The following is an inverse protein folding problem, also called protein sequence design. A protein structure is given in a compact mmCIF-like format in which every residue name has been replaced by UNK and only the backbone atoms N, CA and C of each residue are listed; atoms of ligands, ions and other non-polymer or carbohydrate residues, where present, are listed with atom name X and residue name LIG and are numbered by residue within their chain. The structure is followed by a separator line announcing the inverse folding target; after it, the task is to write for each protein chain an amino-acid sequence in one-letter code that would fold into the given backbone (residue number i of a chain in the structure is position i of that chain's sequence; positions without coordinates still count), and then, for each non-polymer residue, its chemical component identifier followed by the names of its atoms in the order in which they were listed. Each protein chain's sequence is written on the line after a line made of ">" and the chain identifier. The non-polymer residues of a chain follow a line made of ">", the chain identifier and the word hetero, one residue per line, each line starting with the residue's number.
data_IF_854823725695
#
_entry.id   IF_854823725695
#
_cell.length_a   1.000
_cell.length_b   1.000
_cell.length_c   1.000
_cell.angle_alpha   90.00
_cell.angle_beta   90.00
_cell.angle_gamma   90.00
#
_symmetry.space_group_name_H-M   'P 1'
#
loop_
_entity.id
_entity.type
_entity.pdbx_description
1 polymer ?
#
# COMPACT_ATOMS: atom_id res chain seq x y z
N UNK A 1 -9.76 -19.88 -101.97
CA UNK A 1 -8.49 -19.67 -101.69
C UNK A 1 -8.38 -18.60 -100.59
N UNK A 2 -7.56 -19.58 -99.33
CA UNK A 2 -6.90 -19.33 -98.02
C UNK A 2 -6.68 -17.84 -97.85
N UNK A 3 -7.40 -17.12 -96.84
CA UNK A 3 -5.99 -15.59 -96.22
C UNK A 3 -6.69 -15.64 -94.50
N UNK A 4 -5.36 -15.66 -94.23
CA UNK A 4 -4.77 -16.31 -92.19
C UNK A 4 -5.51 -15.69 -91.68
N UNK A 5 -6.15 -15.88 -90.67
CA UNK A 5 -6.56 -15.18 -89.41
C UNK A 5 -4.97 -15.55 -88.30
N UNK A 6 -4.49 -14.21 -88.34
CA UNK A 6 -3.63 -13.72 -87.64
C UNK A 6 -4.13 -13.63 -86.15
N UNK A 7 -3.60 -14.83 -85.49
CA UNK A 7 -4.19 -14.73 -83.67
C UNK A 7 -2.64 -14.39 -83.12
N UNK A 8 -3.48 -12.73 -82.27
CA UNK A 8 -2.57 -12.05 -81.16
C UNK A 8 -2.66 -12.78 -79.68
N UNK A 9 -1.78 -13.75 -79.36
CA UNK A 9 -2.04 -13.84 -78.63
C UNK A 9 -1.15 -12.44 -77.27
N UNK A 10 -2.37 -11.87 -76.04
CA UNK A 10 -1.54 -11.04 -75.51
C UNK A 10 -0.97 -11.81 -74.04
N UNK A 11 1.04 -11.04 -74.42
CA UNK A 11 1.90 -12.06 -73.44
C UNK A 11 1.04 -11.14 -71.79
N UNK A 12 1.19 -11.90 -71.37
CA UNK A 12 0.70 -11.58 -69.62
C UNK A 12 2.17 -10.92 -68.93
N UNK A 13 2.39 -9.54 -68.73
CA UNK A 13 3.50 -9.13 -67.71
C UNK A 13 3.05 -9.45 -66.63
N UNK A 14 3.72 -9.98 -65.50
CA UNK A 14 3.89 -10.54 -64.30
C UNK A 14 4.78 -8.97 -64.09
N UNK A 15 4.44 -8.08 -63.76
CA UNK A 15 5.13 -6.84 -62.90
C UNK A 15 5.32 -7.45 -61.61
N UNK A 16 6.12 -7.66 -61.11
CA UNK A 16 6.61 -7.71 -59.83
C UNK A 16 6.85 -6.66 -58.96
N UNK A 17 6.15 -6.12 -58.19
CA UNK A 17 6.11 -4.91 -57.71
C UNK A 17 7.01 -5.85 -56.33
N UNK A 18 8.02 -5.17 -56.30
CA UNK A 18 9.29 -5.29 -54.77
C UNK A 18 8.60 -4.29 -53.89
N UNK A 19 7.27 -4.28 -52.93
CA UNK A 19 7.06 -3.79 -52.10
C UNK A 19 8.26 -3.76 -50.83
N UNK A 20 8.55 -2.46 -50.78
CA UNK A 20 9.49 -2.45 -49.72
C UNK A 20 9.19 -3.00 -48.09
N UNK A 21 10.35 -3.53 -47.60
CA UNK A 21 9.75 -4.47 -46.73
C UNK A 21 9.21 -3.27 -45.26
N UNK A 22 7.77 -2.99 -45.26
CA UNK A 22 7.51 -2.83 -43.99
C UNK A 22 7.65 -3.61 -43.23
N UNK A 23 9.31 -3.25 -42.04
CA UNK A 23 9.24 -3.75 -40.91
C UNK A 23 8.04 -4.42 -40.54
N UNK A 24 7.48 -5.25 -40.49
CA UNK A 24 6.27 -5.54 -39.17
C UNK A 24 7.12 -5.34 -37.57
N UNK A 25 7.12 -3.92 -37.24
CA UNK A 25 7.71 -3.92 -35.85
C UNK A 25 6.74 -5.30 -35.35
N UNK A 26 7.16 -6.25 -34.15
CA UNK A 26 6.61 -7.20 -34.15
C UNK A 26 5.32 -6.47 -33.17
N UNK A 27 4.05 -7.14 -33.24
CA UNK A 27 2.66 -6.98 -32.57
C UNK A 27 3.01 -8.00 -31.25
N UNK A 28 4.34 -7.93 -30.86
CA UNK A 28 4.37 -8.51 -29.29
C UNK A 28 3.37 -7.47 -28.94
N UNK A 29 2.30 -7.93 -28.72
CA UNK A 29 1.32 -7.27 -27.64
C UNK A 29 2.55 -8.14 -26.41
N UNK A 30 2.71 -7.15 -25.93
CA UNK A 30 3.54 -6.84 -24.43
C UNK A 30 2.46 -6.53 -24.06
N UNK A 31 1.64 -8.01 -23.27
CA UNK A 31 0.56 -7.91 -22.49
C UNK A 31 1.62 -8.06 -21.43
N UNK A 32 2.04 -6.70 -20.18
CA UNK A 32 2.32 -6.75 -19.04
C UNK A 32 1.82 -7.89 -18.29
N UNK A 33 3.11 -9.04 -17.58
CA UNK A 33 2.96 -9.78 -16.78
C UNK A 33 1.31 -9.19 -15.55
N UNK A 34 0.57 -9.64 -15.76
CA UNK A 34 -0.56 -9.27 -14.46
C UNK A 34 0.09 -10.46 -13.33
N UNK A 35 0.88 -11.01 -13.45
CA UNK A 35 0.78 -11.93 -12.53
C UNK A 35 1.28 -11.11 -11.48
N UNK A 36 2.46 -10.11 -11.13
CA UNK A 36 2.34 -9.22 -10.15
C UNK A 36 1.26 -8.83 -9.64
N UNK A 37 0.42 -8.02 -10.54
CA UNK A 37 -0.75 -7.74 -9.84
C UNK A 37 -1.66 -8.50 -9.12
N UNK A 38 -1.92 -9.52 -9.77
CA UNK A 38 -2.83 -11.04 -9.34
C UNK A 38 -2.19 -11.43 -8.16
N UNK A 39 -0.85 -11.50 -7.82
CA UNK A 39 -0.25 -11.83 -6.82
C UNK A 39 -0.36 -10.99 -5.50
N UNK A 40 -0.15 -9.75 -5.32
CA UNK A 40 -0.05 -8.90 -4.60
C UNK A 40 -1.83 -8.73 -3.95
N UNK A 41 -3.09 -8.19 -5.27
CA UNK A 41 -3.84 -8.60 -4.50
C UNK A 41 -4.51 -9.88 -4.34
N UNK A 42 -3.84 -11.15 -4.44
CA UNK A 42 -4.65 -11.82 -3.85
C UNK A 42 -4.23 -12.32 -2.48
N UNK A 43 -2.64 -11.67 -2.01
CA UNK A 43 -2.35 -11.22 -0.52
C UNK A 43 -2.82 -10.36 0.36
N UNK A 44 -3.24 -9.01 -0.73
CA UNK A 44 -4.13 -8.11 0.00
C UNK A 44 -5.49 -8.65 0.44
N UNK A 45 -6.27 -9.15 -0.60
CA UNK A 45 -7.59 -9.95 -0.38
C UNK A 45 -7.52 -10.49 1.06
N UNK A 46 -7.02 -11.09 0.77
CA UNK A 46 -6.89 -12.00 2.10
C UNK A 46 -6.50 -11.44 3.86
N UNK A 47 -5.48 -10.46 3.56
CA UNK A 47 -5.31 -9.04 4.76
C UNK A 47 -7.26 -8.38 5.42
N UNK A 48 -7.73 -8.54 4.11
CA UNK A 48 -8.83 -7.88 3.92
C UNK A 48 -10.35 -8.52 4.83
N UNK A 49 -9.99 -10.17 5.05
CA UNK A 49 -10.62 -11.06 5.18
C UNK A 49 -10.26 -11.06 6.72
N UNK A 50 -8.96 -11.07 7.18
CA UNK A 50 -8.23 -11.09 8.44
C UNK A 50 -8.86 -10.17 9.08
N UNK A 51 -8.45 -8.91 8.72
CA UNK A 51 -8.82 -7.75 9.91
C UNK A 51 -10.77 -7.82 10.04
N UNK A 52 -11.16 -8.25 9.51
CA UNK A 52 -12.44 -8.65 9.36
C UNK A 52 -12.81 -9.74 10.55
N UNK A 53 -11.76 -10.78 10.36
CA UNK A 53 -12.24 -11.88 11.51
C UNK A 53 -11.73 -11.12 12.97
N UNK A 54 -10.74 -9.90 13.49
CA UNK A 54 -9.99 -9.68 14.08
C UNK A 54 -10.97 -8.28 14.43
N UNK A 55 -11.88 -7.54 13.92
CA UNK A 55 -12.91 -6.63 14.19
C UNK A 55 -14.00 -7.89 14.93
N UNK A 56 -14.44 -8.55 13.94
CA UNK A 56 -15.25 -9.38 14.76
C UNK A 56 -15.39 -9.83 16.43
N UNK A 57 -13.59 -10.45 16.50
CA UNK A 57 -13.10 -10.99 17.79
C UNK A 57 -13.27 -9.62 18.81
N UNK A 58 -12.52 -8.42 18.35
CA UNK A 58 -12.74 -6.95 19.11
C UNK A 58 -14.47 -7.11 19.66
N UNK A 59 -15.12 -6.83 18.36
CA UNK A 59 -16.77 -6.51 18.86
C UNK A 59 -17.10 -7.42 20.02
N UNK A 60 -16.93 -8.88 20.04
CA UNK A 60 -16.90 -9.99 21.06
C UNK A 60 -16.68 -9.94 22.28
N UNK A 61 -15.16 -9.00 22.58
CA UNK A 61 -14.73 -8.42 23.64
C UNK A 61 -15.65 -7.47 24.29
N UNK A 62 -15.80 -6.26 23.47
CA UNK A 62 -16.90 -5.30 24.21
C UNK A 62 -18.19 -5.82 24.47
N UNK A 63 -18.69 -6.60 23.71
CA UNK A 63 -19.75 -7.27 24.38
C UNK A 63 -20.01 -8.30 25.16
N UNK A 64 -18.77 -8.61 25.55
CA UNK A 64 -18.15 -9.01 27.12
C UNK A 64 -17.74 -8.62 28.16
N UNK A 65 -17.68 -7.45 28.20
CA UNK A 65 -16.67 -6.24 28.82
C UNK A 65 -16.71 -6.68 30.36
N UNK A 66 -18.23 -7.06 30.74
CA UNK A 66 -18.35 -7.09 32.59
C UNK A 66 -18.06 -8.57 32.39
N UNK A 67 -17.73 -9.03 32.16
CA UNK A 67 -17.21 -10.52 32.50
C UNK A 67 -15.68 -10.83 32.09
N UNK A 68 -15.46 -10.22 31.08
CA UNK A 68 -13.73 -9.70 30.90
C UNK A 68 -13.19 -9.12 32.04
N UNK A 69 -13.71 -7.87 32.81
CA UNK A 69 -13.12 -6.96 33.97
C UNK A 69 -13.01 -7.88 35.18
N UNK A 70 -14.22 -8.89 35.35
CA UNK A 70 -13.85 -9.83 36.60
C UNK A 70 -13.02 -10.46 36.77
N UNK A 71 -12.29 -10.68 35.62
CA UNK A 71 -11.22 -11.85 35.42
C UNK A 71 -9.84 -11.25 34.35
N UNK A 72 -9.96 -10.16 34.78
CA UNK A 72 -8.78 -9.44 33.77
C UNK A 72 -7.42 -9.58 34.54
N UNK A 73 -6.42 -10.28 34.17
CA UNK A 73 -5.10 -10.31 34.52
C UNK A 73 -4.54 -8.62 34.91
N UNK A 74 -4.80 -7.99 35.74
CA UNK A 74 -4.33 -6.50 36.16
C UNK A 74 -2.80 -6.28 36.05
N UNK A 75 -2.21 -7.78 36.44
CA UNK A 75 -0.67 -6.94 36.00
C UNK A 75 -0.36 -7.36 35.12
N UNK A 76 -0.80 -7.69 33.91
CA UNK A 76 -0.05 -8.21 32.07
C UNK A 76 0.94 -7.31 31.77
N UNK A 77 0.12 -5.86 32.35
CA UNK A 77 1.54 -4.81 31.89
C UNK A 77 2.05 -4.09 33.11
N UNK A 78 3.09 -3.68 32.57
CA UNK A 78 3.84 -2.56 33.74
C UNK A 78 3.84 -1.50 32.56
N UNK A 79 3.21 -0.17 33.37
CA UNK A 79 2.93 0.75 32.91
C UNK A 79 4.22 2.14 33.48
N UNK A 80 4.33 3.15 32.90
CA UNK A 80 5.07 4.64 33.07
C UNK A 80 4.02 5.35 32.69
N UNK A 81 3.56 6.58 33.83
CA UNK A 81 2.03 7.13 33.19
C UNK A 81 1.60 6.41 32.54
N UNK A 82 0.93 6.50 31.26
CA UNK A 82 -0.15 5.90 30.39
C UNK A 82 0.81 4.79 29.18
N UNK A 83 2.26 4.99 29.15
CA UNK A 83 2.82 3.96 28.52
C UNK A 83 3.52 2.88 28.98
N UNK A 84 3.44 1.69 28.60
CA UNK A 84 3.93 0.49 28.66
C UNK A 84 5.62 0.14 28.80
N UNK A 85 5.67 -0.59 29.32
CA UNK A 85 7.18 -0.61 29.68
C UNK A 85 8.05 -1.62 29.07
N UNK A 86 7.09 -2.70 28.44
CA UNK A 86 8.02 -3.80 27.67
C UNK A 86 8.32 -3.00 26.48
N UNK A 87 9.69 -3.76 26.12
CA UNK A 87 10.11 -3.31 24.75
C UNK A 87 10.50 -4.80 23.75
N UNK A 88 10.42 -4.54 22.70
CA UNK A 88 10.74 -5.39 21.44
C UNK A 88 12.11 -6.58 21.90
N UNK A 89 12.68 -6.19 22.72
CA UNK A 89 13.71 -6.99 23.02
C UNK A 89 13.28 -8.24 24.21
N UNK A 90 11.86 -7.76 24.73
CA UNK A 90 11.54 -8.85 25.92
C UNK A 90 10.92 -10.26 25.68
N UNK A 91 10.82 -11.56 26.11
CA UNK A 91 10.64 -12.64 25.78
C UNK A 91 8.76 -12.52 25.54
N UNK A 92 8.42 -11.78 26.44
CA UNK A 92 6.95 -12.09 26.36
C UNK A 92 6.55 -11.27 25.04
N UNK A 93 5.66 -11.56 24.00
CA UNK A 93 5.23 -11.13 23.00
C UNK A 93 4.12 -10.10 22.99
N UNK A 94 4.17 -9.50 23.89
CA UNK A 94 3.18 -8.10 24.02
C UNK A 94 3.24 -7.16 23.14
N UNK A 95 2.33 -6.45 22.92
CA UNK A 95 2.36 -5.22 21.94
C UNK A 95 2.94 -4.37 23.12
N UNK A 96 2.62 -3.02 21.89
CA UNK A 96 3.17 -1.82 23.16
C UNK A 96 1.34 -1.08 23.57
N UNK A 97 1.59 -0.78 24.35
CA UNK A 97 0.07 0.37 24.94
C UNK A 97 0.70 1.26 25.51
N UNK A 98 -0.26 2.50 25.05
CA UNK A 98 -0.37 3.63 24.98
C UNK A 98 -1.81 4.04 25.56
N UNK A 99 -1.35 4.61 26.78
CA UNK A 99 -3.31 5.92 26.78
C UNK A 99 -2.27 7.12 27.09
N UNK A 100 -3.15 8.10 26.09
CA UNK A 100 -2.54 9.47 25.49
C UNK A 100 -2.62 10.29 26.56
N UNK A 101 -2.37 11.24 27.36
CA UNK A 101 -2.82 12.18 28.01
C UNK A 101 -4.23 13.20 27.87
N UNK A 102 -4.67 12.97 26.49
CA UNK A 102 -5.24 13.90 25.75
C UNK A 102 -6.86 12.92 26.25
N UNK A 103 -6.65 11.51 26.49
CA UNK A 103 -7.92 10.97 27.28
C UNK A 103 -8.76 12.00 28.30
N UNK A 104 -9.92 11.96 28.18
CA UNK A 104 -11.02 12.50 29.03
C UNK A 104 -11.25 12.05 30.21
N UNK A 105 -11.00 10.46 30.17
CA UNK A 105 -11.61 9.09 31.10
C UNK A 105 -10.20 8.25 31.25
N UNK A 106 -9.27 8.38 32.03
CA UNK A 106 -8.10 7.31 32.17
C UNK A 106 -8.54 6.00 32.69
N UNK A 107 -9.71 5.74 34.00
CA UNK A 107 -9.80 4.87 34.28
C UNK A 107 -10.51 4.02 33.19
N UNK A 108 -11.72 4.41 32.26
CA UNK A 108 -12.12 3.81 31.18
C UNK A 108 -11.24 3.21 29.54
N UNK A 109 -10.33 4.50 29.61
CA UNK A 109 -9.00 3.81 28.91
C UNK A 109 -8.78 2.49 29.00
N UNK A 110 -8.17 2.41 30.66
CA UNK A 110 -7.47 1.67 31.48
C UNK A 110 -8.62 0.36 31.69
N UNK A 111 -9.55 0.32 31.18
CA UNK A 111 -10.50 -0.67 31.38
C UNK A 111 -10.32 -1.31 29.79
N UNK A 112 -10.11 -0.38 28.52
CA UNK A 112 -10.17 -0.71 27.35
C UNK A 112 -8.97 -1.59 27.23
N UNK A 113 -7.93 -1.16 27.90
CA UNK A 113 -6.41 -2.20 28.09
C UNK A 113 -6.96 -3.30 29.08
N UNK A 114 -7.35 -3.35 30.09
CA UNK A 114 -7.78 -4.66 30.27
C UNK A 114 -8.44 -6.16 29.62
N UNK A 115 -10.11 -5.44 29.07
CA UNK A 115 -11.10 -6.52 28.38
C UNK A 115 -10.28 -6.69 26.90
N UNK A 116 -9.03 -6.12 26.57
CA UNK A 116 -8.46 -6.20 25.55
C UNK A 116 -7.10 -7.19 25.25
N UNK A 117 -6.98 -7.45 26.29
CA UNK A 117 -5.86 -8.43 27.17
C UNK A 117 -5.44 -9.50 25.41
N UNK A 118 -6.66 -10.08 24.82
CA UNK A 118 -6.21 -11.57 24.52
C UNK A 118 -5.99 -11.10 22.80
N UNK A 119 -6.31 -9.35 22.64
CA UNK A 119 -5.61 -9.23 21.49
C UNK A 119 -4.41 -9.69 21.04
N UNK A 120 -3.75 -9.18 21.96
CA UNK A 120 -2.17 -9.43 22.07
C UNK A 120 -1.64 -10.94 21.12
N UNK A 121 -2.45 -12.13 21.98
CA UNK A 121 -2.45 -13.77 21.53
C UNK A 121 -2.87 -13.70 19.34
N UNK A 122 -3.85 -12.88 19.28
CA UNK A 122 -4.64 -12.77 18.38
C UNK A 122 -3.36 -12.00 17.16
N UNK A 123 -3.08 -10.99 17.66
CA UNK A 123 -1.94 -9.73 16.92
C UNK A 123 -0.53 -10.75 16.88
N UNK A 124 -0.16 -11.54 17.82
CA UNK A 124 0.77 -12.54 17.45
C UNK A 124 0.93 -13.82 16.48
N UNK A 125 -0.23 -14.27 16.26
CA UNK A 125 -1.01 -15.79 15.21
C UNK A 125 -0.87 -14.70 14.15
N UNK A 126 -1.56 -13.35 14.43
CA UNK A 126 -1.97 -13.28 12.61
C UNK A 126 -0.71 -12.62 12.26
N UNK A 127 0.01 -12.03 13.08
CA UNK A 127 1.39 -11.43 12.47
C UNK A 127 2.28 -12.95 12.17
N UNK A 128 2.81 -13.81 12.97
CA UNK A 128 3.64 -14.92 12.66
C UNK A 128 3.01 -15.87 11.22
N UNK A 129 1.28 -15.54 10.88
CA UNK A 129 0.78 -16.21 9.57
C UNK A 129 1.22 -15.52 8.22
N UNK A 130 1.04 -14.25 8.62
CA UNK A 130 1.68 -13.51 7.21
C UNK A 130 3.08 -12.66 7.20
N UNK A 131 3.82 -13.20 6.67
CA UNK A 131 5.23 -12.64 6.66
C UNK A 131 5.72 -11.03 6.13
N UNK A 132 4.63 -10.69 5.35
CA UNK A 132 4.70 -9.58 4.93
C UNK A 132 4.05 -8.33 6.27
N UNK A 133 3.46 -8.45 7.19
CA UNK A 133 2.84 -7.77 8.12
C UNK A 133 3.85 -7.23 8.54
N UNK A 134 3.88 -5.41 8.41
CA UNK A 134 4.78 -4.95 9.29
C UNK A 134 4.35 -4.32 11.04
N UNK A 135 3.31 -4.53 10.39
CA UNK A 135 2.14 -3.92 12.35
C UNK A 135 0.77 -4.38 11.93
N UNK A 136 0.20 -4.51 13.66
CA UNK A 136 -0.88 -5.05 13.94
C UNK A 136 -1.66 -4.25 14.61
N UNK A 137 -2.28 -3.28 15.14
CA UNK A 137 -2.53 -2.34 15.83
C UNK A 137 -4.48 -1.72 15.96
N UNK A 138 -4.44 -1.44 16.93
CA UNK A 138 -5.93 -0.50 17.12
C UNK A 138 -5.97 0.82 17.76
N UNK A 139 -6.38 2.03 17.44
CA UNK A 139 -6.89 3.06 18.07
C UNK A 139 -8.14 3.44 18.15
N UNK A 140 -8.16 4.05 19.94
CA UNK A 140 -9.87 4.03 20.38
C UNK A 140 -10.27 5.80 20.07
N UNK A 141 -11.18 5.93 20.35
CA UNK A 141 -11.89 7.11 20.52
C UNK A 141 -11.62 7.54 21.82
N UNK A 142 -11.16 6.59 22.98
CA UNK A 142 -10.87 7.25 24.46
C UNK A 142 -9.78 7.01 24.31
N UNK A 143 -8.50 7.46 23.38
CA UNK A 143 -6.66 8.02 23.25
C UNK A 143 -6.41 6.71 23.80
N UNK A 144 -6.65 5.33 23.51
CA UNK A 144 -5.84 3.40 23.47
C UNK A 144 -5.13 3.45 22.31
N UNK A 145 -3.65 3.23 22.18
CA UNK A 145 -3.21 2.82 21.05
C UNK A 145 -2.54 1.23 21.66
N UNK A 146 -2.92 0.44 20.83
CA UNK A 146 -2.47 -1.11 21.31
C UNK A 146 -1.58 -1.22 20.30
N UNK A 147 -0.15 -1.71 19.67
CA UNK A 147 0.69 -1.89 18.61
C UNK A 147 1.30 -2.86 18.43
N UNK A 148 1.53 -4.46 17.76
CA UNK A 148 2.06 -4.92 17.79
C UNK A 148 2.95 -5.34 16.26
N UNK A 149 4.26 -5.42 16.20
CA UNK A 149 5.37 -6.05 17.56
C UNK A 149 5.20 -4.45 18.60
N UNK A 150 5.94 -4.80 19.36
CA UNK A 150 5.94 -3.81 20.32
C UNK A 150 7.70 -2.83 20.03
N UNK A 151 7.33 -2.01 20.43
CA UNK A 151 8.25 -0.52 19.92
C UNK A 151 8.23 0.31 21.09
N UNK A 152 9.29 0.86 21.29
CA UNK A 152 9.96 1.93 21.98
C UNK A 152 8.79 3.09 22.43
N UNK A 153 7.29 2.82 22.37
CA UNK A 153 6.26 4.14 22.39
C UNK A 153 6.59 5.05 23.60
N UNK A 154 7.41 5.10 24.50
CA UNK A 154 7.91 6.57 25.74
C UNK A 154 8.92 7.17 24.39
N UNK A 155 10.24 6.71 23.47
CA UNK A 155 10.71 7.34 22.97
C UNK A 155 10.20 8.06 21.49
N UNK A 156 9.40 7.00 20.87
CA UNK A 156 8.66 7.76 19.66
C UNK A 156 7.37 8.93 19.79
N UNK A 157 6.63 8.30 20.67
CA UNK A 157 5.20 9.16 20.61
C UNK A 157 5.03 10.59 21.98
N UNK A 158 4.52 11.45 21.73
CA UNK A 158 4.16 12.56 22.37
C UNK A 158 3.07 12.07 23.50
N UNK A 159 2.98 12.08 24.35
CA UNK A 159 1.84 12.06 25.38
C UNK A 159 0.55 12.74 25.14
N UNK A 160 0.13 13.87 24.76
CA UNK A 160 -0.47 14.76 24.26
C UNK A 160 -1.34 14.46 22.76
N UNK A 161 -0.68 13.24 22.04
CA UNK A 161 -1.10 13.00 20.68
C UNK A 161 -2.68 13.16 21.00
N UNK A 162 -3.42 13.48 19.97
CA UNK A 162 -5.23 12.96 19.45
C UNK A 162 -5.09 11.87 18.41
N UNK A 163 -5.09 10.74 18.59
CA UNK A 163 -5.49 10.02 17.70
C UNK A 163 -5.99 9.99 16.70
N UNK A 164 -7.30 10.52 16.69
CA UNK A 164 -8.51 10.83 16.17
C UNK A 164 -8.53 11.42 15.07
N UNK A 165 -6.94 12.37 15.17
CA UNK A 165 -6.74 13.37 14.02
C UNK A 165 -5.86 12.78 12.95
N UNK A 166 -5.49 11.61 13.32
CA UNK A 166 -4.35 10.87 12.00
C UNK A 166 -4.89 10.38 11.44
N UNK A 167 -4.81 10.09 9.77
CA UNK A 167 -5.40 9.25 9.19
C UNK A 167 -5.87 7.56 9.09
N UNK A 168 -5.02 7.13 10.03
CA UNK A 168 -4.95 5.65 10.40
C UNK A 168 -6.37 5.69 11.16
N UNK A 169 -6.99 6.68 12.01
CA UNK A 169 -7.91 6.57 12.17
C UNK A 169 -9.39 7.41 12.05
N UNK A 170 -9.07 8.33 11.14
CA UNK A 170 -10.31 9.42 11.03
C UNK A 170 -10.76 8.23 9.29
N UNK A 171 -9.59 7.47 8.20
CA UNK A 171 -10.12 7.09 7.38
C UNK A 171 -11.27 5.65 7.70
N UNK A 172 -11.26 5.42 9.29
CA UNK A 172 -12.23 4.36 9.60
C UNK A 172 -13.72 5.12 10.32
N UNK A 173 -13.57 6.58 10.25
CA UNK A 173 -14.87 6.78 10.94
C UNK A 173 -15.80 6.83 9.62
N UNK A 174 -17.55 7.11 10.33
CA UNK A 174 -18.49 7.10 9.49
C UNK A 174 -18.94 8.22 8.61
N UNK A 175 -17.80 9.42 8.70
CA UNK A 175 -17.26 10.05 7.30
C UNK A 175 -16.67 10.06 6.27
N UNK A 176 -15.31 9.21 6.67
CA UNK A 176 -15.08 8.92 5.25
C UNK A 176 -15.39 7.29 5.17
N UNK A 177 -15.64 6.54 6.03
CA UNK A 177 -16.38 5.57 5.60
C UNK A 177 -17.42 4.90 6.09
N UNK A 178 -18.53 5.39 5.43
CA UNK A 178 -19.80 5.57 5.97
C UNK A 178 -20.59 3.95 6.06
N UNK A 179 -19.84 3.02 4.71
CA UNK A 179 -19.95 1.65 4.01
C UNK A 179 -19.28 0.96 5.80
N UNK A 180 -18.85 1.30 6.42
CA UNK A 180 -17.87 0.83 7.58
C UNK A 180 -17.33 -0.89 7.65
N UNK A 181 -16.75 -0.91 6.44
CA UNK A 181 -15.84 -1.61 5.42
C UNK A 181 -14.59 -1.60 5.82
N UNK A 182 -13.62 -2.50 6.02
CA UNK A 182 -12.38 -2.43 5.56
C UNK A 182 -11.68 -0.99 4.92
N UNK A 183 -11.14 -0.76 4.65
CA UNK A 183 -10.17 0.54 3.75
C UNK A 183 -9.19 0.20 3.66
N UNK A 184 -8.34 0.14 2.21
CA UNK A 184 -6.96 0.78 2.39
C UNK A 184 -6.89 2.14 2.14
N UNK A 185 -6.11 2.78 2.80
CA UNK A 185 -5.34 3.86 2.87
C UNK A 185 -4.65 4.28 1.57
N UNK A 186 -5.17 4.74 0.52
CA UNK A 186 -4.44 4.56 -0.73
C UNK A 186 -3.08 5.35 -1.06
N UNK A 187 -3.04 6.58 -0.36
CA UNK A 187 -1.59 7.17 0.00
C UNK A 187 -0.67 6.26 0.87
N UNK A 188 0.22 6.12 0.61
CA UNK A 188 1.61 5.88 1.62
C UNK A 188 2.01 6.99 2.49
N UNK A 189 1.86 6.56 3.85
CA UNK A 189 2.71 7.62 4.60
C UNK A 189 3.65 6.85 5.97
N UNK A 190 4.31 7.76 6.41
CA UNK A 190 5.58 7.40 7.45
C UNK A 190 4.65 7.21 8.53
N UNK A 191 4.86 5.77 8.93
CA UNK A 191 4.80 4.98 10.30
C UNK A 191 5.60 6.08 11.24
N UNK A 192 4.37 6.36 12.41
CA UNK A 192 4.78 6.86 13.83
C UNK A 192 5.96 6.22 14.56
N UNK A 193 5.52 4.94 14.20
CA UNK A 193 6.40 3.74 15.04
C UNK A 193 7.61 3.27 14.15
N UNK A 194 7.95 3.73 13.17
CA UNK A 194 9.32 4.08 13.02
C UNK A 194 9.40 2.83 11.75
N UNK A 195 8.54 2.57 11.48
CA UNK A 195 8.87 1.62 10.34
C UNK A 195 9.11 1.75 8.92
N UNK A 196 8.86 3.22 8.90
CA UNK A 196 9.14 3.87 7.46
C UNK A 196 7.61 3.99 6.62
N UNK A 197 7.88 3.81 5.08
CA UNK A 197 6.75 4.18 4.66
C UNK A 197 5.97 2.62 4.69
N UNK A 198 4.53 2.80 4.96
CA UNK A 198 3.48 1.96 5.08
C UNK A 198 2.53 2.29 3.77
N UNK A 199 1.81 0.79 3.59
CA UNK A 199 0.67 0.85 3.54
C UNK A 199 -0.80 0.09 3.88
N UNK A 200 -1.71 1.12 4.80
CA UNK A 200 -2.26 0.71 5.62
C UNK A 200 -3.81 0.52 5.50
N UNK A 201 -4.06 -1.08 5.84
CA UNK A 201 -5.67 -1.35 6.14
C UNK A 201 -6.25 -1.36 7.07
N UNK A 202 -7.52 -0.54 7.51
CA UNK A 202 -7.92 -0.38 8.34
C UNK A 202 -9.77 -0.60 8.56
N UNK A 203 -9.70 -1.13 9.85
CA UNK A 203 -11.33 -1.45 9.95
C UNK A 203 -11.85 -0.64 11.08
N UNK A 204 -13.16 0.00 10.85
CA UNK A 204 -13.92 0.68 12.40
C UNK A 204 -14.39 -0.71 13.06
N UNK A 205 -14.49 -0.45 14.15
CA UNK A 205 -14.83 -1.58 15.40
C UNK A 205 -15.97 -0.35 16.14
N UNK A 206 -17.26 -1.17 16.25
CA UNK A 206 -18.42 -0.59 16.69
C UNK A 206 -18.60 -0.91 18.07
N UNK A 207 -19.47 -0.08 19.31
CA UNK A 207 -19.98 -0.24 20.22
C UNK A 207 -21.45 -0.09 20.45
N UNK A 208 -22.44 -0.40 20.50
CA UNK A 208 -23.36 0.19 20.65
C UNK A 208 -24.21 0.69 19.36
N UNK A 209 -23.31 1.07 18.06
CA UNK A 209 -23.62 1.51 16.76
C UNK A 209 -22.50 2.66 16.79
N UNK A 210 -21.82 3.03 17.58
CA UNK A 210 -20.95 3.99 18.24
C UNK A 210 -19.99 3.60 17.48
N UNK A 211 -19.17 4.42 17.04
CA UNK A 211 -17.36 4.27 16.34
C UNK A 211 -16.32 4.15 18.17
N UNK A 212 -15.80 2.89 18.49
CA UNK A 212 -15.31 2.64 19.44
C UNK A 212 -13.78 2.65 19.04
N UNK A 213 -13.31 1.80 18.14
CA UNK A 213 -11.84 1.63 17.76
C UNK A 213 -11.74 1.76 16.13
N UNK A 214 -10.35 2.21 15.46
CA UNK A 214 -9.89 1.48 14.10
C UNK A 214 -8.96 0.63 14.51
N UNK A 215 -9.04 -0.54 13.82
CA UNK A 215 -7.88 -1.83 13.53
C UNK A 215 -7.09 -1.20 12.46
N UNK A 216 -5.71 -1.56 12.42
CA UNK A 216 -4.98 -1.41 11.42
C UNK A 216 -4.18 -2.94 11.15
N UNK A 217 -3.85 -3.16 9.86
CA UNK A 217 -2.22 -3.44 9.83
C UNK A 217 -2.02 -2.45 8.84
N UNK A 218 -0.60 -3.12 8.70
CA UNK A 218 0.50 -1.84 8.08
C UNK A 218 1.34 -2.60 7.41
N UNK A 219 1.97 -2.57 6.10
CA UNK A 219 3.26 -3.09 5.51
C UNK A 219 4.01 -2.31 4.83
N UNK A 220 5.35 -2.41 4.93
CA UNK A 220 6.42 -1.16 4.56
C UNK A 220 5.86 -1.54 3.30
N UNK A 221 6.19 -0.25 2.21
CA UNK A 221 6.50 -0.02 1.22
C UNK A 221 7.88 -0.98 0.71
N UNK A 222 9.11 -1.36 1.40
CA UNK A 222 10.25 -1.82 1.41
C UNK A 222 9.47 -3.24 1.09
N UNK A 223 8.86 -3.97 1.93
CA UNK A 223 8.32 -5.27 1.96
C UNK A 223 7.68 -5.53 0.24
N UNK A 224 6.61 -4.91 -0.05
CA UNK A 224 6.04 -4.88 -1.27
C UNK A 224 7.44 -4.46 -2.12
N UNK A 225 8.12 -3.90 -1.97
CA UNK A 225 9.06 -4.15 -3.45
C UNK A 225 9.92 -5.10 -3.46
N UNK A 226 10.35 -5.72 -2.54
CA UNK A 226 11.37 -6.53 -2.19
C UNK A 226 10.98 -8.14 -2.38
N UNK A 227 9.43 -8.56 -2.26
CA UNK A 227 8.40 -9.41 -2.08
C UNK A 227 8.05 -9.49 -3.96
N UNK A 228 7.58 -8.85 -4.28
CA UNK A 228 7.10 -8.68 -5.49
C UNK A 228 8.02 -7.91 -6.77
N UNK A 229 8.92 -6.89 -6.80
CA UNK A 229 9.31 -6.46 -7.44
C UNK A 229 10.70 -6.90 -8.03
N UNK A 230 11.69 -7.14 -6.66
CA UNK A 230 12.90 -7.66 -6.95
C UNK A 230 13.50 -8.81 -7.36
N UNK A 231 12.53 -9.99 -7.35
CA UNK A 231 12.50 -11.16 -8.30
C UNK A 231 12.21 -11.06 -9.65
N UNK A 232 11.44 -10.00 -10.16
CA UNK A 232 10.78 -10.13 -11.41
C UNK A 232 11.98 -9.59 -12.14
N UNK A 233 11.68 -10.23 -13.73
CA UNK A 233 12.85 -9.75 -14.36
C UNK A 233 11.38 -9.06 -15.12
N UNK A 234 12.35 -7.31 -15.61
CA UNK A 234 11.95 -6.25 -16.02
C UNK A 234 12.23 -4.68 -15.07
N UNK A 235 12.00 -3.45 -15.61
CA UNK A 235 11.70 -2.55 -14.96
C UNK A 235 10.50 -1.76 -14.06
N UNK A 236 10.39 -1.95 -12.82
CA UNK A 236 8.99 -1.93 -12.95
C UNK A 236 8.73 -0.74 -11.69
N UNK A 237 7.42 -0.18 -11.50
CA UNK A 237 7.25 0.73 -10.48
C UNK A 237 5.56 0.80 -10.37
N UNK A 238 5.25 1.18 -8.92
CA UNK A 238 4.49 1.14 -8.47
C UNK A 238 3.79 2.83 -8.76
N UNK A 239 2.93 3.86 -8.68
CA UNK A 239 2.30 4.90 -8.73
C UNK A 239 0.82 4.95 -8.22
N UNK A 240 0.30 5.55 -7.90
CA UNK A 240 -0.76 5.95 -7.48
C UNK A 240 -1.99 6.84 -8.42
N UNK A 241 -2.88 6.63 -7.99
CA UNK A 241 -3.84 7.51 -8.88
C UNK A 241 -3.54 9.37 -8.73
N UNK A 242 -2.73 9.85 -7.99
CA UNK A 242 -2.26 10.70 -7.78
C UNK A 242 -0.56 11.16 -8.71
N UNK A 243 -0.44 10.31 -9.03
CA UNK A 243 1.16 10.17 -9.72
C UNK A 243 2.13 9.70 -8.60
N UNK A 244 2.22 9.91 -7.82
CA UNK A 244 2.95 9.53 -6.82
C UNK A 244 3.43 8.21 -7.22
N UNK A 245 5.07 8.15 -6.93
CA UNK A 245 6.09 6.63 -7.10
C UNK A 245 5.96 6.20 -5.89
N UNK A 246 5.16 5.06 -5.31
CA UNK A 246 5.19 4.25 -4.10
C UNK A 246 6.40 3.54 -3.92
N UNK A 247 6.60 2.62 -5.11
CA UNK A 247 7.82 1.93 -4.93
C UNK A 247 8.40 1.50 -6.40
N UNK A 248 9.54 0.75 -6.77
CA UNK A 248 9.81 0.30 -8.00
C UNK A 248 11.68 -0.09 -7.69
N UNK A 249 11.59 -0.75 -8.78
CA UNK A 249 13.34 -1.31 -9.30
C UNK A 249 13.83 -0.24 -9.69
N UNK A 250 15.06 -0.27 -9.01
CA UNK A 250 16.58 1.24 -8.76
C UNK A 250 16.37 1.80 -10.32
N UNK A 251 16.71 0.95 -11.38
CA UNK A 251 17.12 1.10 -12.81
C UNK A 251 15.52 1.74 -13.36
N UNK A 252 14.06 1.77 -13.07
CA UNK A 252 12.89 2.58 -13.78
C UNK A 252 12.91 3.38 -12.87
N UNK A 253 13.52 3.58 -12.13
CA UNK A 253 12.89 5.05 -11.08
C UNK A 253 14.13 6.09 -11.76
N UNK A 254 15.64 5.44 -12.07
CA UNK A 254 16.35 6.30 -12.74
C UNK A 254 16.24 6.24 -14.10
N UNK A 255 15.95 5.52 -14.99
CA UNK A 255 15.36 5.54 -16.06
C UNK A 255 14.29 6.63 -16.46
N UNK A 256 13.32 7.39 -15.34
CA UNK A 256 12.56 8.19 -15.53
C UNK A 256 13.41 9.61 -14.89
N UNK A 257 14.57 9.85 -14.89
CA UNK A 257 15.28 10.88 -14.23
C UNK A 257 14.95 11.24 -12.80
N UNK A 258 14.28 10.39 -12.08
CA UNK A 258 14.40 10.56 -10.57
C UNK A 258 15.32 9.83 -9.57
N UNK A 259 15.37 11.24 -8.37
CA UNK A 259 16.56 10.77 -7.71
C UNK A 259 16.09 9.01 -6.83
N UNK A 260 16.98 8.46 -6.73
CA UNK A 260 16.68 6.72 -5.45
C UNK A 260 15.68 6.92 -4.35
N UNK A 261 14.55 6.00 -3.99
CA UNK A 261 13.41 6.25 -3.11
C UNK A 261 14.89 5.51 -2.14
N UNK A 262 15.14 7.13 -1.21
CA UNK A 262 15.69 6.71 0.08
C UNK A 262 14.68 5.83 1.20
N UNK A 263 15.17 5.16 1.80
CA UNK A 263 14.15 4.38 3.06
C UNK A 263 14.39 5.56 3.85
N UNK A 264 13.50 6.59 4.45
CA UNK A 264 13.80 7.54 5.86
C UNK A 264 13.32 6.72 6.90
N UNK A 265 14.64 6.97 7.60
CA UNK A 265 14.80 6.45 9.06
C UNK A 265 14.09 7.24 10.06
N UNK A 266 13.16 8.03 10.09
CA UNK A 266 12.42 8.92 11.17
C UNK A 266 13.36 8.38 12.62
N UNK A 267 13.42 9.66 12.81
CA UNK A 267 14.37 9.63 14.25
C UNK A 267 13.03 10.38 15.31
N UNK A 268 12.18 11.08 14.73
CA UNK A 268 11.79 12.76 15.44
C UNK A 268 10.31 12.05 15.27
N UNK A 269 9.63 12.69 15.90
CA UNK A 269 8.48 12.02 16.77
C UNK A 269 7.08 12.41 15.61
N UNK A 270 6.44 11.84 14.78
CA UNK A 270 5.48 12.35 13.83
C UNK A 270 4.23 12.97 14.74
N UNK A 271 4.11 14.42 13.95
CA UNK A 271 2.99 15.25 14.61
C UNK A 271 2.05 15.38 13.96
N UNK A 272 1.72 14.47 12.76
CA UNK A 272 0.39 14.83 11.89
C UNK A 272 0.67 13.99 10.67
N UNK A 273 0.00 13.69 9.77
CA UNK A 273 -0.01 12.71 8.62
C UNK A 273 1.50 13.42 7.85
N UNK A 274 2.24 12.16 7.65
CA UNK A 274 3.62 12.75 6.63
C UNK A 274 3.21 11.64 5.09
N UNK A 275 2.68 11.96 4.13
CA UNK A 275 2.40 11.66 3.04
C UNK A 275 3.61 11.35 2.31
N UNK A 276 4.26 10.59 1.38
CA UNK A 276 5.33 10.68 0.38
C UNK A 276 5.30 12.06 -0.39
N UNK A 277 5.49 13.04 -0.17
CA UNK A 277 5.05 14.25 -1.26
C UNK A 277 6.14 15.05 -2.29
N UNK A 278 5.31 14.44 -3.31
CA UNK A 278 6.15 16.02 -4.51
C UNK A 278 7.35 15.68 -5.13
N UNK A 279 8.64 15.38 -4.76
CA UNK A 279 10.00 15.33 -5.52
C UNK A 279 9.85 13.79 -6.21
N UNK A 280 8.55 12.89 -5.61
CA UNK A 280 8.90 11.50 -6.07
C UNK A 280 7.10 11.67 -7.15
N UNK A 281 6.31 12.12 -7.75
CA UNK A 281 5.31 12.98 -8.56
C UNK A 281 5.61 12.37 -10.09
N UNK A 282 4.74 11.97 -10.77
CA UNK A 282 5.17 11.75 -11.89
C UNK A 282 4.83 12.95 -12.86
N UNK A 283 4.03 13.26 -12.32
CA UNK A 283 3.73 15.09 -12.56
C UNK A 283 4.36 16.61 -12.78
N UNK A 284 5.11 16.00 -11.81
CA UNK A 284 5.92 17.28 -11.15
C UNK A 284 7.29 16.35 -11.77
N UNK A 285 7.54 15.77 -12.86
CA UNK A 285 8.91 15.13 -13.53
C UNK A 285 9.48 16.44 -13.99
N UNK A 286 10.77 16.64 -13.96
CA UNK A 286 11.38 18.21 -14.90
C UNK A 286 11.59 17.27 -16.53
N UNK A 287 11.40 15.95 -16.87
CA UNK A 287 10.91 15.67 -18.08
C UNK A 287 9.70 15.56 -18.77
N UNK A 288 9.61 16.11 -19.69
CA UNK A 288 7.90 16.13 -20.52
C UNK A 288 7.20 15.11 -21.26
N UNK A 289 8.43 14.20 -21.58
CA UNK A 289 7.84 13.12 -21.51
C UNK A 289 7.54 12.01 -20.70
N UNK A 290 7.93 12.04 -19.18
CA UNK A 290 7.41 11.40 -18.01
C UNK A 290 6.22 12.04 -17.95
N UNK A 291 6.39 13.51 -17.77
CA UNK A 291 4.73 14.34 -17.57
C UNK A 291 3.14 14.09 -18.42
N UNK A 292 4.01 13.21 -19.75
CA UNK A 292 2.79 13.31 -20.93
C UNK A 292 2.45 11.57 -20.23
N UNK A 293 3.76 10.75 -20.02
CA UNK A 293 3.41 9.48 -19.45
C UNK A 293 2.37 9.32 -18.77
N UNK A 294 2.61 10.38 -17.58
CA UNK A 294 1.73 10.38 -16.46
C UNK A 294 0.26 10.24 -17.24
N UNK A 295 0.06 11.20 -17.76
CA UNK A 295 -1.33 12.00 -18.15
C UNK A 295 -2.13 11.08 -19.04
N UNK A 296 -1.25 10.14 -20.01
CA UNK A 296 -1.33 9.19 -20.87
C UNK A 296 -2.12 8.06 -19.81
N UNK A 297 -1.58 7.84 -18.90
CA UNK A 297 -1.86 6.45 -18.28
C UNK A 297 -2.68 6.97 -16.84
N UNK A 298 -3.02 8.02 -16.08
CA UNK A 298 -3.48 8.17 -15.38
C UNK A 298 -4.81 8.69 -15.80
N UNK A 299 -5.09 9.77 -16.11
CA UNK A 299 -6.15 10.70 -16.85
C UNK A 299 -6.44 10.17 -18.67
N UNK A 300 -5.89 9.80 -19.09
CA UNK A 300 -6.23 9.11 -20.33
C UNK A 300 -6.90 7.66 -20.38
N UNK A 301 -5.94 6.67 -19.66
CA UNK A 301 -6.35 5.59 -19.15
C UNK A 301 -5.82 4.50 -20.26
N UNK A 302 -4.92 5.09 -20.92
CA UNK A 302 -4.07 4.41 -22.08
C UNK A 302 -3.44 3.28 -20.89
N UNK A 303 -2.75 2.46 -22.24
CA UNK A 303 -2.02 1.55 -21.57
C UNK A 303 -0.05 1.46 -21.96
N UNK A 304 -0.10 1.90 -22.81
CA UNK A 304 1.13 2.06 -23.57
C UNK A 304 1.65 3.45 -23.86
N UNK A 305 2.97 3.92 -23.23
CA UNK A 305 3.57 5.17 -23.94
C UNK A 305 4.93 4.89 -24.72
N UNK A 306 5.24 5.47 -25.73
CA UNK A 306 6.41 5.54 -26.19
C UNK A 306 7.46 6.78 -26.15
N UNK A 307 8.64 6.81 -26.06
CA UNK A 307 9.47 7.67 -25.59
C UNK A 307 9.73 8.36 -26.79
N UNK A 308 9.86 9.73 -26.85
CA UNK A 308 10.88 10.52 -27.77
C UNK A 308 12.62 9.42 -27.83
N UNK A 309 13.04 9.79 -29.53
CA UNK A 309 14.16 9.14 -29.19
C UNK A 309 15.70 9.83 -28.24
N UNK A 310 15.29 11.15 -27.92
CA UNK A 310 16.63 11.96 -27.48
C UNK A 310 16.50 11.66 -25.44
N UNK A 311 15.10 10.55 -25.27
CA UNK A 311 15.17 10.01 -23.83
C UNK A 311 15.28 8.62 -24.12
N UNK A 312 16.12 8.27 -22.89
CA UNK A 312 15.88 6.83 -22.71
C UNK A 312 15.34 6.60 -21.40
N UNK A 313 13.83 5.88 -21.23
CA UNK A 313 13.48 4.71 -21.47
C UNK A 313 12.77 5.00 -23.28
N UNK A 314 12.90 4.01 -23.86
CA UNK A 314 12.01 3.51 -25.36
C UNK A 314 10.31 3.50 -25.37
N UNK A 315 9.97 2.32 -24.42
CA UNK A 315 8.68 2.32 -24.03
C UNK A 315 8.21 2.57 -22.24
N UNK A 316 6.55 2.69 -22.24
CA UNK A 316 6.13 2.24 -21.35
C UNK A 316 4.91 1.76 -21.43
N UNK A 317 4.48 0.76 -20.23
CA UNK A 317 2.89 -0.01 -20.53
C UNK A 317 2.80 0.17 -18.81
N UNK A 318 0.95 -0.16 -18.62
CA UNK A 318 0.80 0.11 -17.51
C UNK A 318 -0.42 -0.65 -17.30
N UNK A 319 -0.66 -1.30 -16.36
CA UNK A 319 -1.42 -2.05 -15.91
C UNK A 319 -2.58 -1.47 -14.32
N UNK A 320 -3.27 -1.19 -14.22
CA UNK A 320 -4.24 -0.79 -12.80
C UNK A 320 -4.72 -1.67 -11.96
N UNK A 321 -3.93 -1.61 -10.92
CA UNK A 321 -4.95 -2.31 -9.55
C UNK A 321 -6.53 -2.80 -9.62
N UNK A 322 -6.55 -3.74 -9.56
CA UNK A 322 -8.07 -3.81 -9.03
C UNK A 322 -9.05 -3.10 -7.90
N UNK A 323 -7.54 -3.66 -6.64
CA UNK A 323 -8.39 -3.23 -5.24
C UNK A 323 -7.55 -1.73 -4.45
N UNK A 324 -6.32 -1.62 -4.99
CA UNK A 324 -5.89 -0.62 -4.83
C UNK A 324 -6.19 0.65 -5.91
N UNK A 325 -6.39 2.07 -6.03
CA UNK A 325 -6.08 3.07 -6.84
C UNK A 325 -4.74 3.65 -7.88
N UNK A 326 -4.39 2.23 -7.93
CA UNK A 326 -2.44 2.17 -8.35
C UNK A 326 -1.93 1.69 -9.21
N UNK A 327 -1.14 2.06 -10.33
CA UNK A 327 -0.30 1.43 -11.34
C UNK A 327 0.42 0.68 -11.03
N UNK A 328 0.93 -0.62 -11.78
CA UNK A 328 2.22 -1.31 -12.27
C UNK A 328 2.47 -0.80 -13.54
N UNK A 329 3.89 -0.16 -13.50
CA UNK A 329 4.20 0.44 -14.98
C UNK A 329 5.57 -0.52 -15.03
N UNK A 330 5.63 -0.68 -16.69
CA UNK A 330 6.54 -1.53 -16.35
C UNK A 330 7.65 -0.49 -17.79
N UNK A 331 8.80 -0.38 -17.67
CA UNK A 331 9.71 0.40 -18.01
C UNK A 331 10.58 -0.09 -18.99
N UNK A 332 10.66 0.32 -20.66
CA UNK A 332 11.59 -0.68 -21.65
C UNK A 332 13.19 0.29 -21.87
N UNK A 333 13.58 0.09 -20.66
CA UNK A 333 14.97 1.03 -20.88
C UNK A 333 15.84 0.62 -22.31
N UNK A 334 16.17 1.39 -23.40
CA UNK A 334 16.80 1.10 -24.31
C UNK A 334 18.26 0.44 -23.68
N UNK A 335 18.32 -0.55 -24.46
CA UNK A 335 19.80 -1.23 -24.48
C UNK A 335 21.24 -0.71 -25.43
#
# INVERSE_FOLDING_TARGET
>A
MKSTILRIFPILIFLCSCEPSTKTGSNHSLVIDRSIIVEIESELAQLNKEIISMKDHFEFLLANRDSLLRQAEINKYSFEGGFSTNTPQDFEKLSSVVIFDSTTDFEKSMENVLITHSMDSLFVQTYEKYDMLAQIYYNTVDQVSRVFPAYDAKALMEPNLDLTRFNFFYEGDLVHNPERGPVWISEVYVDPAGRGWILSLVHPVFEEGELYAVLGIDITVDELINRYLAKKKGDFLIVNSKGDIVGGNAAAIEALSFPPLLNHVYRETIHADNFRISDFNLFNSKNSEVRKMAQSFILDRENHYFFEDEFSPGAAYAVPFSLLDWYLIEIEIRS
#
